data_IF_594821771560
#
_entry.id   IF_594821771560
#
_cell.length_a   1.000
_cell.length_b   1.000
_cell.length_c   1.000
_cell.angle_alpha   90.00
_cell.angle_beta   90.00
_cell.angle_gamma   90.00
#
_symmetry.space_group_name_H-M   'P 1'
#
loop_
_entity.id
_entity.type
_entity.pdbx_description
1 polymer ?
#
# COMPACT_ATOMS: atom_id res chain seq x y z
N UNK A 1 -6.20 21.90 19.81
CA UNK A 1 -5.25 22.71 19.09
C UNK A 1 -6.41 22.79 18.09
N UNK A 2 -6.07 23.91 17.49
CA UNK A 2 -7.74 24.39 16.36
C UNK A 2 -6.56 23.53 14.66
N UNK A 3 -7.57 23.29 13.91
CA UNK A 3 -7.31 22.38 12.89
C UNK A 3 -6.43 23.35 11.56
N UNK A 4 -6.31 24.85 11.68
CA UNK A 4 -4.48 25.59 11.59
C UNK A 4 -3.49 25.29 12.02
N UNK A 5 -3.11 24.97 13.35
CA UNK A 5 -2.50 24.99 14.12
C UNK A 5 -1.81 23.17 13.82
N UNK A 6 -2.50 22.37 13.81
CA UNK A 6 -2.59 20.78 13.83
C UNK A 6 -1.72 20.53 11.86
N UNK A 7 -2.39 21.05 11.14
CA UNK A 7 -1.99 21.14 10.07
C UNK A 7 -0.42 21.70 9.83
N UNK A 8 -0.34 22.72 10.49
CA UNK A 8 1.23 23.74 10.38
C UNK A 8 2.02 22.66 11.17
N UNK A 9 1.56 21.92 12.49
CA UNK A 9 2.30 20.87 13.09
C UNK A 9 2.74 19.71 12.45
N UNK A 10 1.92 19.32 11.90
CA UNK A 10 2.00 18.10 10.67
C UNK A 10 3.17 18.55 9.36
N UNK A 11 2.78 20.10 8.76
CA UNK A 11 3.48 19.99 7.71
C UNK A 11 5.00 20.35 8.37
N UNK A 12 5.05 21.15 9.40
CA UNK A 12 6.44 20.94 10.09
C UNK A 12 7.41 20.13 10.75
N UNK A 13 6.83 18.79 10.62
CA UNK A 13 7.44 17.56 11.19
C UNK A 13 8.47 17.11 10.76
N UNK A 14 9.70 17.23 11.41
CA UNK A 14 10.95 16.05 10.28
C UNK A 14 10.39 14.42 10.58
N UNK A 15 9.41 14.42 11.01
CA UNK A 15 9.13 12.77 11.51
C UNK A 15 8.00 12.14 10.46
N UNK A 16 7.90 13.46 9.59
CA UNK A 16 7.16 13.08 8.46
C UNK A 16 7.77 11.46 7.25
N UNK A 17 7.60 10.68 7.27
CA UNK A 17 8.28 9.09 6.63
C UNK A 17 8.62 9.51 5.10
N UNK A 18 9.37 9.66 4.78
CA UNK A 18 9.75 9.87 3.21
C UNK A 18 9.49 8.60 3.05
N UNK A 19 8.45 8.72 1.45
CA UNK A 19 8.26 7.15 0.31
C UNK A 19 9.65 6.98 0.60
N UNK A 20 9.43 5.11 0.28
CA UNK A 20 10.84 4.36 -0.47
C UNK A 20 10.48 4.45 -1.82
N UNK A 21 12.19 4.51 -2.45
CA UNK A 21 12.42 5.34 -3.90
C UNK A 21 11.44 4.31 -4.60
N UNK A 22 11.21 3.21 -4.23
CA UNK A 22 10.51 2.25 -5.58
C UNK A 22 8.97 2.94 -4.96
N UNK A 23 7.79 3.21 -4.16
CA UNK A 23 7.23 3.63 -3.70
C UNK A 23 6.81 4.92 -4.51
N UNK A 24 8.19 5.87 -4.78
CA UNK A 24 7.90 7.22 -5.08
C UNK A 24 7.89 6.94 -7.17
N UNK A 25 8.63 5.92 -7.18
CA UNK A 25 8.94 5.84 -8.92
C UNK A 25 7.12 4.74 -8.83
N UNK A 26 6.90 4.15 -8.57
CA UNK A 26 5.55 3.05 -8.62
C UNK A 26 4.63 4.24 -9.37
N UNK A 27 4.70 5.64 -8.41
CA UNK A 27 3.48 6.33 -8.27
C UNK A 27 3.74 7.20 -9.85
N UNK A 28 4.95 7.68 -9.88
CA UNK A 28 5.21 8.09 -11.24
C UNK A 28 4.88 6.92 -12.72
N UNK A 29 5.49 5.72 -12.41
CA UNK A 29 5.02 5.31 -13.33
C UNK A 29 3.55 4.69 -14.11
N UNK A 30 3.10 4.27 -13.05
CA UNK A 30 1.72 4.46 -13.52
C UNK A 30 0.28 5.35 -12.98
N UNK A 31 1.27 7.04 -12.89
CA UNK A 31 0.49 7.59 -13.76
C UNK A 31 0.33 8.22 -15.38
N UNK A 32 1.57 7.41 -16.12
CA UNK A 32 1.46 7.63 -17.45
C UNK A 32 1.00 6.47 -18.17
N UNK A 33 0.07 6.90 -19.03
CA UNK A 33 -0.71 6.56 -20.05
C UNK A 33 0.54 5.31 -21.02
N UNK A 34 1.43 5.47 -20.91
CA UNK A 34 2.79 4.39 -21.79
C UNK A 34 2.87 3.10 -21.07
N UNK A 35 2.70 3.49 -19.92
CA UNK A 35 3.06 2.19 -18.74
C UNK A 35 2.98 0.77 -18.85
N UNK A 36 4.07 -0.14 -18.96
CA UNK A 36 3.76 -1.20 -19.54
C UNK A 36 3.74 -2.34 -17.87
N UNK A 37 3.38 -3.52 -18.18
CA UNK A 37 3.41 -4.57 -17.29
C UNK A 37 4.73 -4.74 -17.04
N UNK A 38 6.09 -5.11 -17.74
CA UNK A 38 7.29 -5.10 -17.84
C UNK A 38 7.88 -3.90 -17.12
N UNK A 39 7.79 -2.45 -16.98
CA UNK A 39 7.65 -1.76 -16.32
C UNK A 39 7.79 -1.67 -14.77
N UNK A 40 6.42 -2.03 -14.57
CA UNK A 40 6.03 -2.31 -13.16
C UNK A 40 6.78 -3.51 -12.51
N UNK A 41 7.26 -4.71 -13.20
CA UNK A 41 7.77 -5.52 -12.62
C UNK A 41 8.92 -5.64 -12.45
N UNK A 42 9.59 -4.68 -13.44
CA UNK A 42 11.17 -4.31 -13.36
C UNK A 42 11.54 -3.87 -11.85
N UNK A 43 10.71 -2.42 -12.29
CA UNK A 43 10.72 -1.42 -10.87
C UNK A 43 10.44 -2.17 -9.62
N UNK A 44 9.49 -3.39 -9.30
CA UNK A 44 9.07 -3.83 -8.25
C UNK A 44 10.68 -5.03 -7.61
N UNK A 45 10.97 -5.67 -8.83
CA UNK A 45 12.01 -6.77 -8.50
C UNK A 45 13.52 -5.52 -8.40
N UNK A 46 13.68 -4.65 -8.20
CA UNK A 46 14.74 -3.89 -7.59
C UNK A 46 14.78 -4.49 -5.96
N UNK A 47 13.53 -4.37 -5.37
CA UNK A 47 13.54 -4.05 -3.98
C UNK A 47 13.05 -6.04 -3.96
N UNK A 48 14.15 -6.49 -3.24
CA UNK A 48 13.68 -8.49 -2.73
C UNK A 48 12.73 -8.32 -1.56
N UNK A 49 12.89 -7.35 -0.81
CA UNK A 49 11.99 -7.44 0.47
C UNK A 49 10.34 -7.01 -0.44
N UNK A 50 10.33 -6.04 -1.13
CA UNK A 50 8.77 -5.84 -1.37
C UNK A 50 8.49 -6.90 -2.52
N UNK A 51 9.59 -7.50 -3.28
CA UNK A 51 9.16 -8.83 -4.16
C UNK A 51 8.85 -9.75 -3.29
N UNK A 52 8.88 -10.14 -2.13
CA UNK A 52 8.87 -11.49 -1.76
C UNK A 52 7.17 -11.37 -0.66
N UNK A 53 7.28 -9.89 -0.17
CA UNK A 53 6.05 -9.97 0.17
C UNK A 53 4.56 -9.82 -0.72
N UNK A 54 5.12 -9.07 -1.70
CA UNK A 54 4.05 -9.55 -3.34
C UNK A 54 3.83 -11.08 -3.40
N UNK A 55 4.76 -11.66 -3.58
CA UNK A 55 4.70 -13.20 -3.91
C UNK A 55 3.87 -14.24 -3.32
N UNK A 56 4.31 -13.58 -1.72
CA UNK A 56 3.70 -14.30 -0.46
C UNK A 56 1.87 -13.73 -0.52
N UNK A 57 1.82 -12.74 -0.76
CA UNK A 57 0.15 -12.19 -1.08
C UNK A 57 -0.60 -12.92 -2.59
N UNK A 58 0.14 -12.94 -3.45
CA UNK A 58 0.31 -13.24 -4.58
C UNK A 58 -0.72 -14.56 -4.43
N UNK A 59 -0.09 -15.64 -3.50
CA UNK A 59 -0.26 -17.33 -3.19
C UNK A 59 -0.80 -17.22 -2.06
N UNK A 60 -1.47 -16.46 -1.40
CA UNK A 60 -2.67 -16.44 -0.32
C UNK A 60 -3.93 -16.86 -0.65
N UNK A 61 -4.56 -16.68 0.37
CA UNK A 61 -6.09 -17.41 0.64
C UNK A 61 -7.06 -16.64 -0.40
N UNK A 62 -6.68 -14.90 -0.22
CA UNK A 62 -6.90 -14.42 -0.47
C UNK A 62 -7.13 -14.43 -2.13
N UNK A 63 -5.89 -14.24 -3.16
CA UNK A 63 -6.11 -14.10 -4.62
C UNK A 63 -6.31 -16.05 -4.71
N UNK A 64 -6.40 -16.84 -3.93
CA UNK A 64 -6.39 -18.81 -4.65
C UNK A 64 -6.70 -19.14 -5.71
N UNK A 65 -5.04 -18.22 -6.39
CA UNK A 65 -4.81 -18.75 -7.59
C UNK A 65 -4.79 -20.63 -7.53
N UNK A 66 -4.83 -21.17 -8.86
CA UNK A 66 -5.04 -22.46 -8.94
C UNK A 66 -3.41 -23.15 -9.29
N UNK A 67 -2.38 -22.18 -9.47
CA UNK A 67 -0.83 -22.16 -9.39
C UNK A 67 0.01 -21.73 -8.64
N UNK A 68 1.18 -22.22 -7.96
CA UNK A 68 2.23 -20.99 -7.49
C UNK A 68 2.52 -19.88 -8.59
N UNK A 69 2.39 -18.53 -7.97
CA UNK A 69 3.46 -17.71 -8.37
C UNK A 69 4.36 -17.39 -8.29
N UNK A 70 5.48 -17.69 -8.86
CA UNK A 70 7.20 -17.70 -8.65
C UNK A 70 7.94 -16.79 -9.26
N UNK A 71 7.16 -15.96 -9.90
CA UNK A 71 7.80 -14.22 -10.01
C UNK A 71 7.37 -12.98 -10.38
N UNK A 72 8.22 -11.96 -10.40
CA UNK A 72 6.83 -10.95 -10.23
C UNK A 72 6.76 -10.40 -11.51
N UNK A 73 6.93 -10.66 -12.49
CA UNK A 73 6.31 -11.13 -13.82
C UNK A 73 4.94 -11.76 -13.83
N UNK A 74 4.75 -12.58 -13.75
CA UNK A 74 4.00 -13.50 -13.15
C UNK A 74 2.72 -12.72 -12.41
N UNK A 75 3.16 -12.59 -11.15
CA UNK A 75 2.36 -11.99 -10.07
C UNK A 75 1.79 -10.32 -11.35
N UNK A 76 2.58 -9.41 -11.27
CA UNK A 76 1.90 -8.67 -12.45
C UNK A 76 1.09 -8.62 -13.48
N UNK A 77 1.51 -9.87 -14.46
CA UNK A 77 0.56 -9.85 -15.54
C UNK A 77 -1.14 -10.38 -14.95
N UNK A 78 -0.55 -11.46 -13.44
CA UNK A 78 -2.03 -11.72 -13.05
C UNK A 78 -3.21 -10.80 -12.39
N UNK A 79 -2.43 -9.93 -11.65
CA UNK A 79 -2.81 -8.87 -10.91
C UNK A 79 -2.95 -7.81 -11.22
N UNK A 80 -2.07 -7.22 -12.34
CA UNK A 80 -2.61 -6.34 -12.92
C UNK A 80 -1.81 -5.02 -11.90
N UNK A 81 -1.53 -3.89 -13.05
CA UNK A 81 -0.51 -2.54 -12.60
C UNK A 81 -1.13 -2.15 -11.59
N UNK A 82 -2.69 -1.91 -10.93
CA UNK A 82 -3.29 -1.12 -10.32
C UNK A 82 -3.16 -2.05 -8.85
N UNK A 83 -3.22 -3.72 -8.83
CA UNK A 83 -3.34 -4.42 -7.46
C UNK A 83 -1.51 -4.36 -7.26
N UNK A 84 -0.47 -4.64 -8.27
CA UNK A 84 0.49 -4.18 -7.73
C UNK A 84 1.62 -3.19 -7.21
N UNK A 85 0.94 -1.86 -7.80
CA UNK A 85 0.40 -0.24 -7.11
C UNK A 85 0.50 -0.08 -5.83
N UNK A 86 -0.41 -0.86 -5.43
CA UNK A 86 -1.30 -0.92 -4.11
C UNK A 86 -0.97 -1.50 -2.69
N UNK A 87 -0.31 -2.96 -3.44
CA UNK A 87 0.58 -3.10 -2.59
C UNK A 87 2.12 -2.68 -2.64
N UNK A 88 2.63 -2.45 -3.35
CA UNK A 88 3.92 -1.86 -3.28
C UNK A 88 3.70 -0.17 -1.89
N UNK A 89 2.64 0.75 -2.49
CA UNK A 89 2.52 1.87 -1.50
C UNK A 89 2.14 1.17 -0.19
N UNK A 90 1.07 0.05 0.31
CA UNK A 90 0.95 -0.53 1.55
C UNK A 90 2.14 -1.34 2.21
N UNK A 91 2.98 -1.69 1.52
CA UNK A 91 4.19 -2.49 2.20
C UNK A 91 5.15 -1.09 2.29
N UNK A 92 5.39 -0.47 1.89
CA UNK A 92 6.43 1.04 1.84
C UNK A 92 5.52 1.70 2.96
N UNK A 93 4.65 1.72 2.75
CA UNK A 93 3.83 2.77 4.41
C UNK A 93 4.34 1.88 6.04
N UNK A 94 4.23 0.62 5.58
CA UNK A 94 4.36 -0.60 6.25
C UNK A 94 5.38 -0.40 7.15
N UNK A 95 6.74 -0.38 5.91
CA UNK A 95 8.14 -0.24 6.15
C UNK A 95 8.96 1.08 6.74
N UNK A 96 8.43 2.13 6.65
CA UNK A 96 8.53 3.16 7.07
C UNK A 96 9.05 3.15 9.15
N UNK A 97 9.59 2.92 9.52
CA UNK A 97 10.20 2.72 10.30
C UNK A 97 9.93 4.05 11.52
N UNK A 98 8.98 3.82 12.97
CA UNK A 98 8.55 4.72 14.02
C UNK A 98 9.70 5.63 14.32
N UNK A 99 9.14 6.56 14.48
CA UNK A 99 10.29 7.83 15.09
C UNK A 99 11.04 7.20 16.30
N UNK A 100 11.93 8.20 16.94
CA UNK A 100 12.77 7.96 18.28
C UNK A 100 11.27 8.10 19.69
N UNK A 101 10.11 8.70 19.26
CA UNK A 101 9.33 8.80 20.58
C UNK A 101 8.69 7.89 20.70
N UNK A 102 8.48 7.70 22.22
CA UNK A 102 7.44 6.37 22.76
C UNK A 102 6.29 6.63 22.43
N UNK A 103 5.34 6.61 21.10
CA UNK A 103 4.28 6.47 21.27
C UNK A 103 3.57 5.58 21.53
N UNK A 104 2.40 5.57 22.28
CA UNK A 104 1.65 4.13 22.86
C UNK A 104 0.72 3.73 21.53
N UNK A 105 1.41 4.03 20.26
CA UNK A 105 0.22 3.70 18.94
C UNK A 105 1.36 2.39 18.46
N UNK A 106 0.02 1.64 18.63
CA UNK A 106 -0.05 0.20 18.10
C UNK A 106 -0.31 -0.11 16.61
N UNK A 107 0.85 -0.11 16.05
CA UNK A 107 1.27 0.02 14.34
C UNK A 107 0.67 -1.13 14.21
N UNK A 108 1.41 -2.39 14.80
CA UNK A 108 0.56 -3.90 14.23
C UNK A 108 -1.04 -3.99 13.80
N UNK A 109 -2.07 -3.17 15.12
CA UNK A 109 -3.22 -3.23 15.21
C UNK A 109 -3.78 -2.22 14.34
N UNK A 110 -3.54 -1.19 13.74
CA UNK A 110 -3.20 0.10 13.00
C UNK A 110 -3.51 -0.78 11.33
N UNK A 111 -2.59 -1.42 11.65
CA UNK A 111 -1.97 -2.40 9.99
C UNK A 111 -2.97 -3.42 9.72
N UNK A 112 -3.45 -4.14 10.64
CA UNK A 112 -4.66 -5.03 10.51
C UNK A 112 -5.89 -4.46 9.88
N UNK A 113 -5.97 -3.32 11.10
CA UNK A 113 -7.81 -2.63 10.45
C UNK A 113 -7.46 -2.48 9.15
N UNK A 114 -6.46 -1.69 8.85
CA UNK A 114 -6.24 -1.35 7.64
C UNK A 114 -6.70 -2.49 6.82
N UNK A 115 -5.98 -3.53 6.34
CA UNK A 115 -6.24 -4.76 5.35
C UNK A 115 -6.91 -5.02 6.10
N UNK A 116 -8.48 -5.57 6.79
CA UNK A 116 -9.38 -5.84 7.05
C UNK A 116 -10.19 -4.85 6.46
N UNK A 117 -9.92 -3.50 6.67
CA UNK A 117 -11.10 -2.97 5.99
C UNK A 117 -11.00 -2.51 4.34
N UNK A 118 -9.84 -2.52 3.76
CA UNK A 118 -9.42 -3.23 2.54
C UNK A 118 -10.37 -4.02 1.91
N UNK A 119 -9.67 -5.58 2.42
CA UNK A 119 -10.51 -6.64 2.33
C UNK A 119 -11.80 -6.47 2.16
N UNK A 120 -12.61 -6.34 3.67
CA UNK A 120 -13.79 -5.90 4.05
C UNK A 120 -14.74 -4.98 2.65
N UNK A 121 -14.24 -3.71 2.26
CA UNK A 121 -14.32 -2.54 1.46
C UNK A 121 -14.64 -3.79 -0.09
N UNK A 122 -13.72 -4.63 -0.36
CA UNK A 122 -13.67 -5.64 -1.81
C UNK A 122 -14.82 -6.13 -1.61
N UNK A 123 -14.70 -7.25 -0.97
CA UNK A 123 -15.92 -8.21 -0.86
C UNK A 123 -17.48 -7.46 -0.74
N UNK A 124 -17.73 -6.30 -0.02
CA UNK A 124 -18.66 -5.31 -0.37
C UNK A 124 -19.12 -5.21 -1.65
N UNK A 125 -17.93 -4.78 -2.53
CA UNK A 125 -18.12 -4.14 -3.75
C UNK A 125 -18.51 -5.14 -4.56
N UNK A 126 -17.87 -6.60 -4.62
CA UNK A 126 -18.14 -7.84 -5.13
C UNK A 126 -19.27 -8.11 -5.54
N UNK A 127 -20.29 -7.69 -4.99
CA UNK A 127 -22.23 -7.87 -5.01
C UNK A 127 -22.18 -6.59 -5.72
N UNK A 128 -21.85 -5.40 -5.92
CA UNK A 128 -22.15 -4.36 -6.79
C UNK A 128 -21.70 -4.48 -7.95
N UNK A 129 -22.54 -4.26 -9.24
CA UNK A 129 -22.42 -4.47 -10.93
C UNK A 129 -21.82 -3.32 -10.97
N UNK A 130 -20.74 -3.45 -12.12
CA UNK A 130 -19.55 -2.52 -12.42
C UNK A 130 -19.04 -1.43 -11.10
N UNK A 131 -18.80 -2.08 -10.33
CA UNK A 131 -17.44 -1.90 -9.64
C UNK A 131 -15.93 -1.88 -9.12
N UNK A 132 -15.18 -1.05 -9.70
CA UNK A 132 -14.08 -1.43 -9.87
C UNK A 132 -13.61 -2.29 -8.20
N UNK A 133 -13.52 -3.40 -7.99
CA UNK A 133 -13.11 -4.08 -6.84
C UNK A 133 -12.12 -4.15 -6.26
N UNK A 134 -11.44 -3.99 -7.23
CA UNK A 134 -9.60 -3.96 -7.52
C UNK A 134 -9.49 -2.24 -6.95
N UNK A 135 -9.74 -1.44 -7.31
CA UNK A 135 -9.42 -0.11 -7.16
C UNK A 135 -10.42 0.26 -5.32
N UNK A 136 -11.40 -0.27 -5.01
CA UNK A 136 -11.61 0.05 -4.03
C UNK A 136 -10.60 -0.52 -3.05
N UNK A 137 -10.41 -1.76 -2.73
CA UNK A 137 -9.12 -2.51 -2.08
C UNK A 137 -8.21 -1.29 -1.93
N UNK A 138 -7.44 -0.50 -3.13
CA UNK A 138 -6.35 -0.38 -2.82
C UNK A 138 -6.95 1.30 -2.04
N UNK A 139 -8.31 2.01 -2.01
CA UNK A 139 -8.36 3.05 -1.73
C UNK A 139 -8.24 2.89 0.08
N UNK A 140 -9.61 1.46 0.40
CA UNK A 140 -9.29 0.87 1.33
C UNK A 140 -7.87 0.65 2.71
N UNK A 141 -7.08 0.43 1.89
CA UNK A 141 -5.56 0.22 2.54
C UNK A 141 -5.04 1.17 2.92
N UNK A 142 -5.28 2.77 2.53
CA UNK A 142 -4.32 3.79 2.68
C UNK A 142 -5.47 5.26 3.62
N UNK A 143 -6.46 4.14 4.03
CA UNK A 143 -7.78 4.72 4.45
C UNK A 143 -7.60 6.16 5.73
N UNK A 144 -7.01 5.30 6.41
CA UNK A 144 -6.79 5.89 8.04
C UNK A 144 -5.43 6.07 8.28
N UNK A 145 -4.47 6.66 7.19
CA UNK A 145 -3.34 7.11 7.18
C UNK A 145 -2.90 8.74 8.25
N UNK A 146 -4.05 9.43 7.96
CA UNK A 146 -4.28 10.44 8.73
C UNK A 146 -3.69 10.03 10.16
N UNK A 147 -4.43 8.94 11.03
CA UNK A 147 -4.33 8.45 12.53
C UNK A 147 -2.32 8.13 12.48
N UNK A 148 -2.20 7.50 11.49
CA UNK A 148 -0.44 6.96 11.15
C UNK A 148 0.36 8.50 11.62
N UNK A 149 -0.26 9.80 10.21
CA UNK A 149 0.41 10.69 10.65
C UNK A 149 0.35 11.36 11.88
N UNK A 150 -0.96 11.54 13.01
CA UNK A 150 -0.97 12.19 13.67
C UNK A 150 -0.36 11.46 15.07
N UNK A 151 -0.44 10.31 15.16
CA UNK A 151 0.76 9.27 16.05
C UNK A 151 2.21 9.60 15.67
N UNK A 152 2.76 10.09 14.45
CA UNK A 152 3.93 10.89 14.28
C UNK A 152 4.78 11.44 15.02
N UNK A 153 3.61 12.74 14.52
CA UNK A 153 3.31 14.29 14.55
C UNK A 153 3.59 14.48 16.64
N UNK A 154 3.00 14.21 16.75
CA UNK A 154 2.54 14.12 18.48
C UNK A 154 2.76 13.18 19.60
#
# INVERSE_FOLDING_TARGET
>A
MDKETTLAAVLSSDELPTLPTVASKIITLTAREDTTLSDIAKLVSTDTALSAKILKVSNSAFYSFPQQISSINQAVSILGINAVRSLVLSFSFLSMKGGKKKVQFNFENFWKNSLAGAVASKLILERVKGADTEEIFICGLPQNLGELIIARTF
#
